data_IF_196969388111
#
_entry.id   IF_196969388111
#
_cell.length_a   1.000
_cell.length_b   1.000
_cell.length_c   1.000
_cell.angle_alpha   90.00
_cell.angle_beta   90.00
_cell.angle_gamma   90.00
#
_symmetry.space_group_name_H-M   'P 1'
#
loop_
_entity.id
_entity.type
_entity.pdbx_description
1 polymer ?
#
# COMPACT_ATOMS: atom_id res chain seq x y z
N UNK A 1 -33.56 -60.80 -7.38
CA UNK A 1 -32.84 -59.41 -7.36
C UNK A 1 -31.81 -59.47 -8.61
N UNK A 2 -31.49 -59.18 -9.32
CA UNK A 2 -30.87 -59.40 -10.13
C UNK A 2 -29.41 -57.91 -9.58
N UNK A 3 -28.01 -58.55 -8.93
CA UNK A 3 -27.11 -58.04 -8.93
C UNK A 3 -26.53 -57.30 -9.80
N UNK A 4 -26.23 -56.09 -9.65
CA UNK A 4 -25.06 -55.20 -10.55
C UNK A 4 -24.24 -55.81 -11.23
N UNK A 5 -23.92 -56.08 -12.27
CA UNK A 5 -22.60 -56.79 -12.80
C UNK A 5 -21.68 -56.10 -12.72
N UNK A 6 -20.81 -56.14 -11.94
CA UNK A 6 -19.45 -55.07 -12.09
C UNK A 6 -18.84 -55.31 -12.80
N UNK A 7 -18.53 -54.24 -13.64
CA UNK A 7 -17.56 -53.85 -15.13
C UNK A 7 -16.39 -54.40 -14.59
N UNK A 8 -15.39 -55.07 -14.74
CA UNK A 8 -13.96 -55.43 -14.39
C UNK A 8 -13.60 -54.23 -15.75
N UNK A 9 -12.93 -53.00 -15.27
CA UNK A 9 -12.25 -52.62 -16.47
C UNK A 9 -11.32 -53.45 -16.38
N UNK A 10 -11.07 -54.07 -17.80
CA UNK A 10 -9.82 -54.66 -18.22
C UNK A 10 -8.94 -53.59 -19.26
N UNK A 11 -7.97 -53.33 -18.80
CA UNK A 11 -7.02 -52.28 -19.16
C UNK A 11 -6.79 -52.53 -20.12
N UNK A 12 -5.96 -53.77 -20.37
CA UNK A 12 -5.62 -54.65 -21.84
C UNK A 12 -6.69 -54.85 -22.34
N UNK A 13 -8.26 -54.74 -22.28
CA UNK A 13 -9.06 -54.43 -23.82
C UNK A 13 -8.80 -53.04 -24.08
N UNK A 14 -8.79 -51.98 -23.09
CA UNK A 14 -8.54 -51.11 -23.15
C UNK A 14 -7.76 -50.54 -23.85
N UNK A 15 -6.47 -50.89 -24.11
CA UNK A 15 -5.48 -50.79 -24.62
C UNK A 15 -5.36 -51.30 -25.88
N UNK A 16 -6.12 -52.49 -26.19
CA UNK A 16 -6.19 -53.08 -27.56
C UNK A 16 -6.69 -51.87 -28.40
N UNK A 17 -8.45 -51.47 -27.67
CA UNK A 17 -9.43 -51.43 -28.49
C UNK A 17 -8.49 -49.49 -28.89
N UNK A 18 -7.68 -49.21 -27.58
CA UNK A 18 -6.89 -47.81 -28.45
C UNK A 18 -5.82 -47.84 -29.48
N UNK A 19 -5.36 -49.40 -29.57
CA UNK A 19 -4.21 -49.56 -30.69
C UNK A 19 -5.05 -49.92 -31.87
N UNK A 20 -6.11 -50.38 -31.91
CA UNK A 20 -6.85 -51.03 -33.11
C UNK A 20 -7.47 -49.41 -33.80
N UNK A 21 -7.40 -48.22 -33.13
CA UNK A 21 -7.94 -47.15 -33.50
C UNK A 21 -6.76 -45.96 -33.58
N UNK A 22 -5.82 -46.76 -33.47
CA UNK A 22 -4.44 -45.44 -34.02
C UNK A 22 -4.82 -44.80 -34.97
N UNK A 23 -5.39 -44.74 -36.25
CA UNK A 23 -4.91 -43.61 -37.24
C UNK A 23 -6.31 -42.63 -36.83
N UNK A 24 -7.26 -42.94 -35.85
CA UNK A 24 -8.48 -41.68 -35.09
C UNK A 24 -7.52 -40.95 -34.22
N UNK A 25 -6.84 -42.30 -33.28
CA UNK A 25 -5.67 -41.67 -31.98
C UNK A 25 -4.74 -39.87 -32.90
N UNK A 26 -3.95 -40.94 -34.02
CA UNK A 26 -2.98 -40.43 -34.45
C UNK A 26 -3.71 -38.60 -35.38
N UNK A 27 -4.96 -39.09 -36.07
CA UNK A 27 -5.47 -37.77 -36.70
C UNK A 27 -6.05 -37.11 -35.58
N UNK A 28 -6.42 -37.13 -34.53
CA UNK A 28 -6.92 -36.20 -32.87
C UNK A 28 -5.67 -35.60 -32.21
N UNK A 29 -4.88 -36.69 -32.50
CA UNK A 29 -3.30 -36.24 -31.82
C UNK A 29 -3.23 -34.72 -32.76
N UNK A 30 -2.67 -35.35 -34.28
CA UNK A 30 -2.18 -34.34 -35.21
C UNK A 30 -3.12 -33.02 -35.12
N UNK A 31 -4.52 -32.87 -35.37
CA UNK A 31 -5.61 -31.65 -34.98
C UNK A 31 -5.05 -31.04 -33.65
N UNK A 32 -5.34 -31.85 -32.39
CA UNK A 32 -4.89 -30.87 -31.59
C UNK A 32 -3.76 -30.32 -30.80
N UNK A 33 -2.55 -31.01 -31.51
CA UNK A 33 -1.00 -30.38 -31.87
C UNK A 33 -1.46 -29.28 -32.58
N UNK A 34 -1.91 -29.15 -33.66
CA UNK A 34 -2.03 -28.27 -34.87
C UNK A 34 -2.91 -27.12 -34.24
N UNK A 35 -4.11 -26.92 -33.38
CA UNK A 35 -4.44 -26.40 -32.55
C UNK A 35 -3.84 -25.60 -31.47
N UNK A 36 -3.27 -26.43 -31.08
CA UNK A 36 -2.43 -26.17 -29.65
C UNK A 36 -1.23 -24.69 -29.99
N UNK A 37 -0.40 -25.31 -31.35
CA UNK A 37 0.35 -24.33 -31.99
C UNK A 37 -0.21 -23.07 -32.55
N UNK A 38 -1.37 -22.81 -33.04
CA UNK A 38 -2.06 -21.28 -33.03
C UNK A 38 -2.35 -21.01 -32.41
N UNK A 39 -2.91 -21.68 -30.98
CA UNK A 39 -2.83 -21.13 -29.50
C UNK A 39 -1.69 -20.61 -29.07
N UNK A 40 -0.82 -20.93 -29.13
CA UNK A 40 0.97 -20.61 -28.51
C UNK A 40 1.07 -19.86 -29.56
N UNK A 41 0.77 -19.68 -31.06
CA UNK A 41 1.48 -17.76 -31.99
C UNK A 41 0.28 -17.21 -31.20
N UNK A 42 -0.40 -17.39 -30.61
CA UNK A 42 -1.49 -16.30 -30.81
C UNK A 42 -1.46 -15.67 -29.44
N UNK A 43 -0.42 -16.11 -28.65
CA UNK A 43 -0.31 -15.02 -27.46
C UNK A 43 0.70 -14.33 -27.27
N UNK A 44 -0.21 -12.81 -27.05
CA UNK A 44 1.17 -12.10 -27.16
C UNK A 44 1.83 -11.61 -26.33
N UNK A 45 3.31 -11.56 -26.22
CA UNK A 45 4.38 -11.55 -25.98
C UNK A 45 4.53 -10.80 -24.27
N UNK A 46 4.71 -10.72 -23.42
CA UNK A 46 4.66 -9.52 -22.16
C UNK A 46 6.11 -9.45 -21.84
N UNK A 47 6.85 -8.43 -21.24
CA UNK A 47 8.24 -8.39 -20.53
C UNK A 47 7.41 -7.47 -19.45
N UNK A 48 8.07 -8.60 -18.28
CA UNK A 48 8.42 -8.00 -16.63
C UNK A 48 9.55 -7.65 -16.15
N UNK A 49 9.33 -6.04 -15.95
CA UNK A 49 10.41 -5.65 -15.51
C UNK A 49 9.81 -5.44 -13.59
N UNK A 50 11.35 -5.81 -13.05
CA UNK A 50 11.11 -5.64 -11.96
C UNK A 50 12.20 -4.42 -11.21
N UNK A 51 11.76 -3.96 -9.90
CA UNK A 51 13.21 -3.19 -9.33
C UNK A 51 12.76 -3.19 -7.52
N UNK A 52 13.83 -3.70 -6.95
CA UNK A 52 13.57 -3.83 -5.55
C UNK A 52 14.06 -2.32 -5.06
N UNK A 53 13.23 -2.06 -3.29
CA UNK A 53 13.64 -1.01 -2.76
C UNK A 53 14.09 -1.49 -1.56
N UNK A 54 15.80 -1.28 -0.93
CA UNK A 54 15.94 -1.61 0.66
C UNK A 54 15.18 -0.61 1.26
N UNK A 55 14.74 -1.49 2.23
CA UNK A 55 14.33 -0.56 3.55
C UNK A 55 14.78 0.47 4.00
N UNK A 56 14.46 1.24 4.36
CA UNK A 56 15.31 2.39 5.18
C UNK A 56 15.78 1.77 6.82
N UNK A 57 16.54 1.14 6.80
CA UNK A 57 16.76 0.44 8.42
C UNK A 57 16.68 1.68 9.18
N UNK A 58 15.60 1.86 9.98
CA UNK A 58 15.25 2.68 11.12
C UNK A 58 16.31 2.03 11.91
N UNK A 59 17.50 2.43 12.46
CA UNK A 59 18.37 1.97 12.55
C UNK A 59 18.34 1.27 14.09
N UNK A 60 18.00 0.08 14.28
CA UNK A 60 18.34 -0.94 15.64
C UNK A 60 19.69 -0.84 15.85
N UNK A 61 20.66 0.43 15.43
CA UNK A 61 21.50 0.87 15.44
C UNK A 61 21.96 1.68 17.03
N UNK A 62 20.99 2.21 17.17
CA UNK A 62 21.24 3.46 18.20
C UNK A 62 20.69 2.89 19.70
N UNK A 63 20.28 1.53 19.88
CA UNK A 63 20.11 1.32 20.93
C UNK A 63 21.03 0.75 22.22
N UNK A 64 22.45 0.90 21.73
CA UNK A 64 23.08 0.34 22.72
C UNK A 64 23.47 1.24 23.80
N UNK A 65 23.77 2.58 24.08
CA UNK A 65 23.87 3.13 25.25
C UNK A 65 22.65 4.50 25.65
N UNK A 66 22.26 4.58 25.01
CA UNK A 66 21.73 5.39 25.22
C UNK A 66 19.60 5.13 25.48
N UNK A 67 19.75 3.94 24.87
CA UNK A 67 18.36 3.51 25.01
C UNK A 67 18.46 2.50 26.50
N UNK A 68 20.09 2.38 27.08
CA UNK A 68 19.27 1.80 27.88
C UNK A 68 19.81 2.49 29.10
N UNK A 69 20.36 3.98 29.03
CA UNK A 69 20.43 4.64 30.02
C UNK A 69 19.29 5.05 30.28
N UNK A 70 17.79 5.67 29.02
CA UNK A 70 16.84 5.58 29.52
C UNK A 70 16.01 5.01 30.09
N UNK A 71 16.24 3.60 29.71
CA UNK A 71 15.45 2.42 30.24
C UNK A 71 15.96 2.33 31.97
N UNK A 72 17.36 2.22 32.52
CA UNK A 72 17.53 2.95 33.83
C UNK A 72 16.46 4.27 34.27
N UNK A 73 16.95 5.11 33.68
CA UNK A 73 16.10 5.93 33.98
C UNK A 73 14.37 5.85 34.05
N UNK A 74 14.22 5.01 34.09
CA UNK A 74 12.55 4.89 33.92
C UNK A 74 11.99 5.31 32.67
N UNK A 75 12.78 5.85 31.69
CA UNK A 75 11.91 6.48 30.38
C UNK A 75 12.22 5.66 28.94
N UNK A 76 10.95 5.14 29.74
CA UNK A 76 10.47 4.05 28.45
C UNK A 76 10.84 4.91 26.77
N UNK A 77 11.67 5.23 26.48
CA UNK A 77 11.76 5.97 25.26
C UNK A 77 11.54 4.63 24.46
N UNK A 78 10.25 4.75 24.48
CA UNK A 78 9.35 3.48 23.23
C UNK A 78 10.16 3.25 22.10
N UNK A 79 10.01 2.63 21.86
CA UNK A 79 10.71 1.88 20.90
C UNK A 79 9.48 2.39 19.35
N UNK A 80 8.99 3.16 19.87
CA UNK A 80 8.13 3.63 18.49
C UNK A 80 8.95 4.69 17.17
N UNK A 81 10.04 4.34 17.22
CA UNK A 81 10.63 4.81 16.11
C UNK A 81 10.48 3.49 14.89
N UNK A 82 9.56 2.08 15.19
CA UNK A 82 9.33 1.44 14.17
C UNK A 82 7.99 1.64 13.63
N UNK A 83 6.73 1.98 14.84
CA UNK A 83 5.11 2.08 14.44
C UNK A 83 5.21 2.77 13.69
N UNK A 84 5.91 4.29 13.35
CA UNK A 84 4.93 5.25 12.78
C UNK A 84 5.58 5.06 11.43
N UNK A 85 6.29 4.12 11.04
CA UNK A 85 6.46 3.79 9.48
C UNK A 85 5.78 3.04 9.09
N UNK A 86 4.90 4.11 7.82
CA UNK A 86 4.16 3.10 6.90
C UNK A 86 4.84 1.52 6.65
N UNK A 87 4.04 0.70 7.32
CA UNK A 87 4.66 -0.81 7.55
C UNK A 87 4.96 -1.13 5.95
N UNK A 88 5.87 -1.41 5.16
CA UNK A 88 6.02 -2.20 4.07
C UNK A 88 5.47 -3.54 3.23
N UNK A 89 4.57 -3.63 4.56
CA UNK A 89 3.63 -4.84 4.37
C UNK A 89 2.28 -4.21 4.10
N UNK A 90 1.84 -3.05 3.98
CA UNK A 90 0.80 -2.59 3.48
C UNK A 90 1.39 -1.80 1.93
N UNK A 91 2.41 -2.21 1.01
CA UNK A 91 2.89 -1.35 0.07
C UNK A 91 1.81 -2.06 -0.73
N UNK A 92 1.95 -3.21 -1.00
CA UNK A 92 0.70 -4.07 -1.96
C UNK A 92 -0.26 -3.25 -1.82
N UNK A 93 -1.23 -3.39 -0.94
CA UNK A 93 -2.26 -2.96 -1.39
C UNK A 93 -2.62 -1.38 -1.03
N UNK A 94 -1.63 -0.42 -0.81
CA UNK A 94 -1.85 0.79 -1.39
C UNK A 94 -1.05 0.41 -2.93
N UNK A 95 -0.55 0.20 -3.73
CA UNK A 95 -0.37 0.32 -5.01
C UNK A 95 -1.41 -0.02 -5.73
N UNK A 96 -2.29 -1.35 -5.51
CA UNK A 96 -3.65 -1.81 -5.64
C UNK A 96 -4.68 -1.30 -5.52
N UNK A 97 -4.56 0.26 -4.58
CA UNK A 97 -5.87 0.69 -4.14
C UNK A 97 -6.41 1.59 -5.60
N UNK A 98 -7.19 1.84 -5.67
CA UNK A 98 -8.21 2.51 -6.81
C UNK A 98 -7.46 4.33 -6.80
N UNK A 99 -7.63 4.98 -5.72
CA UNK A 99 -6.28 6.16 -5.64
C UNK A 99 -5.65 6.14 -6.51
N UNK A 100 -4.63 5.41 -6.33
CA UNK A 100 -2.91 4.76 -6.69
C UNK A 100 -3.05 4.55 -8.19
N UNK A 101 -3.99 3.99 -8.66
CA UNK A 101 -4.16 2.92 -9.64
C UNK A 101 -4.41 3.99 -11.17
N UNK A 102 -5.64 5.18 -10.50
CA UNK A 102 -6.28 6.30 -11.16
C UNK A 102 -4.98 7.11 -11.24
N UNK A 103 -4.20 7.52 -10.46
CA UNK A 103 -3.15 8.56 -10.70
C UNK A 103 -1.59 8.40 -11.86
N UNK A 104 -1.95 6.85 -12.37
CA UNK A 104 -1.31 6.68 -13.22
C UNK A 104 -1.34 6.31 -14.55
N UNK A 105 -3.33 6.35 -14.65
CA UNK A 105 -4.05 6.89 -15.55
C UNK A 105 -3.21 8.30 -17.06
N UNK A 106 -2.97 8.86 -16.53
CA UNK A 106 -2.33 10.23 -16.51
C UNK A 106 -0.55 10.14 -17.29
N UNK A 107 -0.20 8.78 -16.79
CA UNK A 107 1.14 8.83 -17.55
C UNK A 107 1.65 8.53 -18.74
N UNK A 108 2.14 9.29 -19.33
CA UNK A 108 2.83 9.14 -20.76
C UNK A 108 3.23 8.23 -20.85
N UNK A 109 3.19 7.33 -21.83
CA UNK A 109 3.99 5.90 -22.34
C UNK A 109 4.43 5.77 -23.84
N UNK A 110 5.23 5.64 -23.75
CA UNK A 110 5.94 5.55 -25.06
C UNK A 110 6.52 4.00 -25.30
N UNK A 111 5.97 3.82 -26.82
CA UNK A 111 6.24 2.30 -27.11
C UNK A 111 7.95 2.31 -27.77
N UNK A 112 8.82 1.32 -27.42
CA UNK A 112 10.29 1.31 -28.43
C UNK A 112 10.45 1.75 -29.80
N UNK A 113 9.07 1.42 -30.54
CA UNK A 113 9.04 1.84 -31.70
C UNK A 113 8.50 3.33 -32.29
N UNK A 114 8.45 4.14 -31.50
CA UNK A 114 7.63 5.25 -30.81
C UNK A 114 6.53 5.73 -32.07
N UNK A 115 6.23 4.54 -31.77
CA UNK A 115 4.44 4.71 -32.92
C UNK A 115 3.55 4.92 -31.94
N UNK A 116 3.63 4.79 -30.29
CA UNK A 116 2.50 5.23 -29.49
C UNK A 116 3.51 6.06 -28.54
N UNK A 117 2.74 7.39 -28.32
CA UNK A 117 2.96 8.08 -27.50
C UNK A 117 1.62 8.67 -26.84
N UNK A 118 0.94 8.15 -25.73
CA UNK A 118 -0.38 8.25 -25.19
C UNK A 118 -0.60 8.28 -23.59
N UNK A 119 -1.58 8.59 -23.19
CA UNK A 119 -1.44 8.22 -22.05
C UNK A 119 -1.85 7.02 -21.77
N UNK A 120 -1.07 6.35 -20.01
CA UNK A 120 -1.70 4.75 -19.87
C UNK A 120 -2.80 4.68 -19.72
N UNK A 121 -3.79 5.10 -20.07
CA UNK A 121 -4.79 5.11 -19.98
C UNK A 121 -5.32 4.42 -21.37
N UNK A 122 -5.23 5.27 -22.35
CA UNK A 122 -5.77 5.41 -23.68
C UNK A 122 -4.70 3.93 -24.25
N UNK A 123 -3.44 4.17 -23.80
CA UNK A 123 -2.58 2.41 -24.45
C UNK A 123 -3.24 1.50 -23.79
N UNK A 124 -3.97 1.06 -22.57
CA UNK A 124 -4.52 0.26 -22.26
C UNK A 124 -5.69 -0.37 -22.82
N UNK A 125 -6.39 0.98 -23.02
CA UNK A 125 -7.52 0.73 -23.87
C UNK A 125 -7.77 0.30 -25.03
N UNK A 126 -7.03 0.63 -25.70
CA UNK A 126 -6.68 0.58 -27.43
C UNK A 126 -5.66 0.07 -27.86
N UNK A 127 -4.55 0.18 -27.13
CA UNK A 127 -3.17 -0.30 -28.12
C UNK A 127 -2.82 -2.05 -27.37
N UNK A 128 -3.63 -2.28 -26.69
CA UNK A 128 -3.96 -4.06 -26.25
C UNK A 128 -4.00 -4.94 -27.04
N UNK A 129 -3.15 -5.65 -27.46
CA UNK A 129 -3.35 -6.90 -28.32
C UNK A 129 -3.77 -8.07 -27.49
N UNK A 130 -5.02 -8.40 -27.98
CA UNK A 130 -6.11 -9.42 -27.41
C UNK A 130 -5.28 -11.06 -27.98
N UNK A 131 -5.51 -12.03 -27.70
CA UNK A 131 -5.10 -13.32 -28.92
C UNK A 131 -7.05 -12.81 -29.73
N UNK A 132 -6.69 -13.41 -30.64
CA UNK A 132 -7.58 -13.10 -31.94
C UNK A 132 -8.68 -14.52 -31.36
N UNK A 133 -8.67 -14.99 -30.87
CA UNK A 133 -9.60 -16.55 -30.31
C UNK A 133 -10.54 -15.91 -29.29
N UNK A 134 -9.58 -14.95 -28.37
CA UNK A 134 -10.67 -14.34 -27.39
C UNK A 134 -12.18 -13.17 -27.84
N UNK A 135 -11.55 -12.74 -28.80
CA UNK A 135 -12.82 -12.29 -29.53
C UNK A 135 -14.42 -13.26 -29.75
N UNK A 136 -14.02 -14.42 -30.16
CA UNK A 136 -14.82 -15.23 -30.45
C UNK A 136 -15.42 -16.07 -29.13
N UNK A 137 -14.66 -16.13 -28.11
CA UNK A 137 -15.06 -16.32 -26.50
C UNK A 137 -16.02 -15.15 -25.72
N UNK A 138 -15.67 -13.90 -26.51
CA UNK A 138 -15.89 -12.68 -25.69
C UNK A 138 -17.55 -12.55 -26.87
N UNK A 139 -17.55 -12.47 -27.84
CA UNK A 139 -18.66 -12.32 -28.66
C UNK A 139 -20.27 -12.94 -28.51
N UNK A 140 -20.45 -13.95 -27.69
CA UNK A 140 -22.00 -14.12 -27.24
C UNK A 140 -21.92 -13.23 -26.26
N UNK A 141 -21.14 -13.13 -24.98
CA UNK A 141 -21.39 -11.69 -23.78
C UNK A 141 -21.43 -10.52 -24.21
N UNK A 142 -20.59 -10.18 -25.80
CA UNK A 142 -20.05 -8.75 -26.37
C UNK A 142 -22.01 -8.44 -26.93
N UNK A 143 -22.84 -9.64 -27.50
CA UNK A 143 -23.92 -9.47 -28.26
C UNK A 143 -25.09 -9.39 -27.26
N UNK A 144 -24.89 -10.00 -25.91
CA UNK A 144 -25.69 -9.83 -24.42
C UNK A 144 -25.58 -8.77 -24.19
N UNK A 145 -24.61 -8.53 -23.93
CA UNK A 145 -24.06 -6.83 -23.46
C UNK A 145 -24.22 -5.73 -24.30
N UNK A 146 -24.75 -6.02 -25.87
CA UNK A 146 -25.31 -5.07 -26.58
C UNK A 146 -27.10 -5.29 -26.48
N UNK A 147 -27.42 -5.79 -26.24
CA UNK A 147 -28.68 -5.98 -26.23
C UNK A 147 -29.51 -4.96 -25.12
N UNK A 148 -28.60 -5.59 -23.84
CA UNK A 148 -28.74 -4.67 -22.72
C UNK A 148 -28.29 -2.99 -21.90
N UNK A 149 -27.45 -2.88 -23.31
CA UNK A 149 -27.16 -1.64 -23.27
C UNK A 149 -27.93 -0.42 -24.35
N UNK A 150 -29.10 -1.20 -24.92
CA UNK A 150 -30.10 -0.71 -25.69
C UNK A 150 -31.45 -0.14 -24.63
N UNK A 151 -30.88 -0.54 -23.35
CA UNK A 151 -32.18 -0.79 -22.27
C UNK A 151 -31.60 0.35 -21.29
N UNK A 152 -30.05 0.56 -21.79
CA UNK A 152 -29.48 1.61 -20.01
C UNK A 152 -29.18 2.76 -21.15
N UNK A 153 -29.77 4.11 -20.58
CA UNK A 153 -28.99 5.25 -20.80
C UNK A 153 -27.71 5.40 -20.50
N UNK A 154 -26.34 4.96 -21.36
CA UNK A 154 -25.04 5.51 -20.93
C UNK A 154 -25.17 6.60 -20.58
N UNK A 155 -24.54 6.97 -19.20
CA UNK A 155 -24.23 8.56 -18.41
C UNK A 155 -23.23 8.76 -19.64
N UNK A 156 -23.67 10.31 -20.50
CA UNK A 156 -22.17 10.66 -21.24
C UNK A 156 -21.18 11.04 -21.03
N UNK A 157 -20.08 10.54 -21.45
CA UNK A 157 -18.69 10.93 -21.31
C UNK A 157 -18.50 12.34 -21.44
N UNK A 158 -18.73 13.28 -20.11
CA UNK A 158 -18.32 14.23 -20.48
C UNK A 158 -17.26 14.59 -19.78
N UNK A 159 -16.11 15.37 -19.75
CA UNK A 159 -15.08 15.98 -19.16
C UNK A 159 -14.96 15.89 -18.06
N UNK A 160 -15.65 15.14 -17.03
CA UNK A 160 -15.57 14.97 -15.40
C UNK A 160 -14.01 14.41 -15.21
N UNK A 161 -13.30 15.29 -14.51
CA UNK A 161 -12.10 14.80 -13.79
C UNK A 161 -12.49 13.59 -13.33
N UNK A 162 -11.65 12.63 -13.30
CA UNK A 162 -11.63 11.14 -12.91
C UNK A 162 -11.55 11.54 -11.28
N UNK A 163 -13.14 11.24 -11.13
CA UNK A 163 -13.71 11.34 -9.63
C UNK A 163 -12.83 9.55 -9.03
N UNK A 164 -12.48 9.49 -8.26
CA UNK A 164 -11.97 8.17 -7.14
C UNK A 164 -13.05 7.90 -6.94
N UNK A 165 -14.39 8.26 -6.59
CA UNK A 165 -15.53 7.78 -5.84
C UNK A 165 -16.48 7.45 -6.84
N UNK A 166 -16.14 7.79 -8.10
CA UNK A 166 -17.08 7.51 -9.69
C UNK A 166 -16.51 7.35 -10.67
N UNK A 167 -16.32 6.09 -10.79
CA UNK A 167 -15.28 5.37 -12.12
C UNK A 167 -16.31 5.07 -13.02
N UNK A 168 -16.07 5.26 -14.29
CA UNK A 168 -17.31 4.93 -15.11
C UNK A 168 -16.57 3.07 -15.50
N UNK A 169 -17.33 2.18 -16.04
CA UNK A 169 -17.37 1.23 -16.28
C UNK A 169 -15.93 0.41 -16.65
N UNK A 170 -15.64 1.39 -17.64
CA UNK A 170 -14.15 1.17 -18.63
C UNK A 170 -12.94 1.85 -17.68
N UNK A 171 -13.38 2.73 -16.57
CA UNK A 171 -12.25 3.12 -15.88
C UNK A 171 -11.69 2.15 -14.85
N UNK A 172 -13.13 1.64 -13.82
CA UNK A 172 -12.80 0.53 -13.40
C UNK A 172 -11.97 -0.82 -13.85
N UNK A 173 -12.81 -1.39 -15.01
CA UNK A 173 -12.29 -2.45 -15.75
C UNK A 173 -10.31 -2.23 -16.27
N UNK A 174 -10.18 -0.38 -16.51
CA UNK A 174 -8.81 -0.97 -16.40
C UNK A 174 -7.91 -0.45 -15.59
N UNK A 175 -8.73 -0.34 -14.33
CA UNK A 175 -7.91 -0.28 -13.22
C UNK A 175 -7.82 -1.41 -12.81
N UNK A 176 -8.54 -2.36 -12.83
CA UNK A 176 -8.72 -4.08 -12.13
C UNK A 176 -7.61 -4.67 -13.57
N UNK A 177 -7.44 -4.36 -14.52
CA UNK A 177 -6.04 -4.60 -15.59
C UNK A 177 -4.93 -4.01 -15.05
N UNK A 178 -4.87 -3.01 -14.48
CA UNK A 178 -3.21 -2.32 -14.27
C UNK A 178 -2.63 -3.46 -12.67
N UNK A 179 -3.92 -3.53 -12.12
CA UNK A 179 -3.71 -3.91 -10.56
C UNK A 179 -2.91 -5.62 -10.53
N UNK A 180 -3.63 -6.28 -11.80
CA UNK A 180 -3.30 -7.53 -12.08
C UNK A 180 -1.47 -7.09 -12.56
N UNK A 181 -1.47 -6.10 -13.41
CA UNK A 181 -0.14 -6.11 -13.72
C UNK A 181 1.07 -5.55 -13.23
N UNK A 182 0.67 -5.27 -11.96
CA UNK A 182 1.79 -4.35 -10.99
C UNK A 182 1.57 -5.32 -9.58
N UNK A 183 2.75 -5.77 -9.52
CA UNK A 183 2.92 -6.89 -8.12
C UNK A 183 4.07 -5.92 -7.55
N UNK A 184 3.65 -6.31 -5.87
CA UNK A 184 4.79 -5.59 -5.21
C UNK A 184 4.81 -6.94 -4.06
N UNK A 185 5.61 -7.43 -4.29
CA UNK A 185 5.94 -8.21 -2.83
C UNK A 185 6.88 -8.02 -1.80
N UNK A 186 6.78 -7.99 -0.37
CA UNK A 186 7.98 -8.02 0.39
C UNK A 186 8.07 -9.02 1.22
N UNK A 187 9.87 -9.31 1.24
CA UNK A 187 10.41 -9.92 1.95
C UNK A 187 10.29 -9.89 3.09
N UNK A 188 9.69 -10.77 4.00
CA UNK A 188 9.26 -10.82 5.54
C UNK A 188 10.92 -11.22 6.48
N UNK A 189 11.75 -11.54 6.11
CA UNK A 189 12.76 -11.45 6.61
C UNK A 189 13.90 -10.37 6.67
N UNK A 190 13.69 -9.75 5.30
CA UNK A 190 14.85 -8.41 4.54
C UNK A 190 14.08 -7.08 4.56
N UNK A 191 12.47 -6.74 4.85
CA UNK A 191 11.91 -6.16 4.63
C UNK A 191 12.30 -5.41 3.27
N UNK A 192 13.11 -6.25 2.29
CA UNK A 192 12.82 -5.99 0.57
C UNK A 192 11.97 -5.38 0.06
N UNK A 193 11.32 -5.01 -0.51
CA UNK A 193 10.50 -4.79 -1.13
C UNK A 193 10.79 -5.00 -3.19
N UNK A 194 9.85 -5.63 -3.25
CA UNK A 194 10.22 -5.73 -4.98
C UNK A 194 8.96 -5.73 -5.48
N UNK A 195 9.00 -4.92 -6.45
CA UNK A 195 8.37 -4.10 -7.44
C UNK A 195 8.05 -4.68 -8.97
N UNK A 196 7.68 -4.95 -9.39
CA UNK A 196 7.37 -5.72 -11.08
C UNK A 196 5.85 -5.13 -11.62
N UNK A 197 6.34 -4.39 -12.63
CA UNK A 197 5.64 -4.62 -13.39
C UNK A 197 5.20 -5.10 -15.16
N UNK A 198 4.22 -5.91 -15.72
CA UNK A 198 4.03 -6.54 -16.47
C UNK A 198 3.26 -6.00 -17.78
N UNK A 199 4.11 -5.67 -18.98
CA UNK A 199 3.59 -4.80 -19.98
C UNK A 199 3.75 -5.72 -21.49
N UNK A 200 3.44 -5.17 -22.37
CA UNK A 200 3.59 -6.02 -23.74
C UNK A 200 4.70 -5.48 -24.18
N UNK A 201 5.22 -4.35 -24.36
CA UNK A 201 5.90 -3.52 -24.59
C UNK A 201 7.43 -3.44 -23.41
N UNK A 202 8.72 -3.88 -23.97
CA UNK A 202 9.47 -3.74 -23.12
C UNK A 202 10.00 -2.37 -22.12
N UNK A 203 9.87 -1.17 -23.30
CA UNK A 203 10.01 0.63 -22.42
C UNK A 203 9.06 0.70 -22.03
N UNK A 204 7.35 0.55 -22.23
CA UNK A 204 6.46 0.64 -21.76
C UNK A 204 6.85 -0.11 -20.15
N UNK A 205 7.24 -0.98 -20.01
CA UNK A 205 7.20 -2.20 -18.53
C UNK A 205 8.26 -1.42 -17.58
N UNK A 206 9.68 -0.76 -18.39
CA UNK A 206 10.47 -0.42 -17.78
C UNK A 206 10.39 1.23 -17.16
N UNK A 207 9.52 2.06 -18.19
CA UNK A 207 8.98 3.42 -17.52
C UNK A 207 8.12 3.35 -16.51
N UNK A 208 7.01 2.15 -16.73
CA UNK A 208 5.99 2.65 -16.11
C UNK A 208 6.59 1.95 -14.28
N UNK A 209 7.58 0.87 -14.44
CA UNK A 209 7.77 -0.07 -13.84
C UNK A 209 8.26 1.47 -12.55
N UNK A 210 9.29 2.58 -13.01
CA UNK A 210 9.86 3.99 -12.70
C UNK A 210 9.16 4.59 -12.12
N UNK A 211 8.08 4.65 -12.79
CA UNK A 211 7.10 5.81 -12.59
C UNK A 211 6.21 5.02 -10.72
N UNK A 212 5.72 4.25 -11.23
CA UNK A 212 4.94 3.25 -10.24
C UNK A 212 5.85 3.58 -9.19
N UNK A 213 7.67 3.02 -8.90
CA UNK A 213 8.45 3.62 -8.29
C UNK A 213 8.53 4.85 -7.42
N UNK A 214 8.30 5.65 -8.16
CA UNK A 214 8.73 6.86 -8.14
C UNK A 214 7.01 7.41 -7.01
N UNK A 215 5.90 7.66 -7.61
CA UNK A 215 4.59 7.19 -6.90
C UNK A 215 4.49 6.72 -5.26
N UNK A 216 4.65 5.55 -5.50
CA UNK A 216 5.22 4.66 -4.23
C UNK A 216 5.82 5.67 -3.22
N UNK A 217 7.44 5.94 -3.51
CA UNK A 217 8.11 7.16 -2.74
C UNK A 217 7.13 7.82 -2.58
N UNK A 218 7.04 8.44 -3.43
CA UNK A 218 6.22 10.20 -3.07
C UNK A 218 5.00 9.92 -1.76
N UNK A 219 4.09 8.78 -1.87
CA UNK A 219 3.15 8.34 -1.36
C UNK A 219 3.79 8.19 -0.09
N UNK A 220 4.52 7.15 0.23
CA UNK A 220 5.35 6.92 1.46
C UNK A 220 6.11 8.19 2.26
N UNK A 221 6.68 9.43 1.78
CA UNK A 221 7.17 10.54 1.56
C UNK A 221 6.17 11.44 2.31
N UNK A 222 4.93 11.62 1.69
CA UNK A 222 4.30 12.50 1.90
C UNK A 222 3.30 12.22 3.17
N UNK A 223 2.79 10.76 3.59
CA UNK A 223 2.39 10.14 4.32
C UNK A 223 2.99 10.34 5.53
N UNK A 224 4.49 10.22 5.43
CA UNK A 224 5.70 10.52 6.89
C UNK A 224 5.21 11.73 7.52
N UNK A 225 5.25 12.56 6.60
CA UNK A 225 5.34 14.29 6.43
C UNK A 225 4.75 14.45 6.73
N UNK A 226 2.83 14.22 6.51
CA UNK A 226 1.49 14.44 6.99
C UNK A 226 1.36 14.11 8.71
N UNK A 227 1.86 12.91 8.89
CA UNK A 227 1.54 12.79 9.93
C UNK A 227 2.70 13.23 11.01
N UNK A 228 4.05 13.26 10.90
CA UNK A 228 5.27 13.90 11.88
C UNK A 228 4.63 15.43 11.76
N UNK A 229 3.97 16.39 10.94
CA UNK A 229 3.88 17.57 10.95
C UNK A 229 2.31 17.67 12.01
N UNK A 230 1.66 15.85 11.93
CA UNK A 230 0.38 16.67 13.10
C UNK A 230 0.56 16.18 14.25
N UNK A 231 1.55 15.41 14.65
CA UNK A 231 2.23 14.47 16.09
C UNK A 231 2.71 16.13 16.40
N UNK A 232 3.29 16.75 15.94
CA UNK A 232 4.10 17.70 16.00
C UNK A 232 3.20 18.55 16.80
N UNK A 233 2.05 19.33 15.72
CA UNK A 233 1.05 20.32 16.21
C UNK A 233 0.43 19.96 17.24
N UNK A 234 -0.08 18.53 17.63
CA UNK A 234 -0.44 18.00 18.70
C UNK A 234 0.14 17.84 20.02
N UNK A 235 1.70 18.11 19.77
CA UNK A 235 2.54 17.83 20.57
C UNK A 235 2.88 19.11 21.23
N UNK A 236 2.54 20.43 20.22
CA UNK A 236 2.71 21.92 20.64
C UNK A 236 1.87 22.27 21.31
N UNK A 237 0.12 21.83 21.30
CA UNK A 237 -0.51 21.88 22.56
C UNK A 237 -0.48 21.55 23.44
N UNK A 238 -0.08 20.22 23.62
CA UNK A 238 0.17 19.38 25.30
C UNK A 238 1.50 20.54 26.00
N UNK A 239 2.57 21.25 25.04
CA UNK A 239 3.52 21.94 26.05
C UNK A 239 3.20 22.93 26.50
N UNK A 240 2.12 23.96 25.35
CA UNK A 240 1.10 25.01 25.76
C UNK A 240 0.26 24.20 27.16
N UNK A 241 -0.53 23.51 27.21
CA UNK A 241 -1.51 23.25 27.97
C UNK A 241 -0.14 22.92 29.34
N UNK A 242 0.78 22.14 29.45
CA UNK A 242 1.45 21.58 30.67
C UNK A 242 2.28 22.89 31.17
N UNK A 243 2.97 23.39 30.19
CA UNK A 243 3.32 25.28 30.98
C UNK A 243 2.51 26.11 31.75
N UNK A 244 1.46 25.90 31.00
CA UNK A 244 -0.23 26.56 31.95
C UNK A 244 0.15 26.04 32.89
N UNK A 245 -0.42 24.78 33.02
CA UNK A 245 -0.45 24.12 34.66
C UNK A 245 0.43 24.13 35.53
N UNK A 246 1.87 24.05 34.89
CA UNK A 246 2.82 24.58 35.82
C UNK A 246 2.75 26.03 36.23
N UNK A 247 2.73 26.75 35.04
CA UNK A 247 2.66 28.67 36.03
C UNK A 247 1.73 28.10 36.92
N UNK A 248 0.53 28.28 36.72
CA UNK A 248 -0.60 27.82 37.69
C UNK A 248 -0.14 27.79 38.81
N UNK A 249 0.46 26.16 39.24
CA UNK A 249 1.04 25.75 40.32
C UNK A 249 2.16 26.11 41.00
N UNK A 250 3.13 26.80 40.29
CA UNK A 250 3.71 27.86 40.65
C UNK A 250 3.16 28.77 41.73
N UNK A 251 2.24 29.50 40.87
CA UNK A 251 1.61 30.74 41.30
C UNK A 251 1.15 31.01 42.50
N UNK A 252 0.81 29.57 43.00
CA UNK A 252 -0.19 29.01 43.81
C UNK A 252 0.20 28.79 45.04
N UNK A 253 1.45 27.93 44.62
CA UNK A 253 2.58 27.74 45.82
C UNK A 253 3.41 28.73 46.41
N UNK A 254 3.56 29.63 45.47
CA UNK A 254 4.42 31.52 45.57
C UNK A 254 3.21 31.98 46.52
N UNK A 255 1.95 32.26 46.44
CA UNK A 255 0.80 33.13 46.94
C UNK A 255 0.81 32.48 48.40
N UNK A 256 1.28 31.20 48.25
CA UNK A 256 0.48 30.47 49.54
C UNK A 256 1.87 31.07 50.51
N UNK A 257 3.19 30.78 50.24
CA UNK A 257 4.08 30.80 51.01
C UNK A 257 4.36 32.12 51.13
N UNK A 258 4.02 33.01 50.27
CA UNK A 258 3.97 34.77 50.61
C UNK A 258 2.86 35.07 51.86
N UNK A 259 1.84 34.64 51.48
CA UNK A 259 0.73 34.86 52.32
C UNK A 259 1.02 34.45 53.94
N UNK A 260 1.51 33.33 54.12
CA UNK A 260 2.04 32.68 55.38
C UNK A 260 2.99 32.45 56.01
N UNK A 261 4.05 33.79 55.59
CA UNK A 261 5.37 33.62 55.83
C UNK A 261 5.94 33.39 57.66
N UNK A 262 4.88 33.85 58.77
CA UNK A 262 5.26 33.71 60.05
C UNK A 262 4.23 32.11 60.66
N UNK A 263 3.58 31.93 59.78
CA UNK A 263 2.37 30.60 60.86
C UNK A 263 3.28 29.31 60.93
N UNK A 264 3.24 28.54 61.96
CA UNK A 264 4.14 27.26 62.41
C UNK A 264 3.39 26.34 62.71
N UNK A 265 2.20 26.40 61.98
CA UNK A 265 0.67 25.33 62.56
C UNK A 265 1.09 24.46 61.46
N UNK A 266 0.46 23.05 61.99
CA UNK A 266 0.99 21.59 61.20
C UNK A 266 0.59 21.69 59.82
N UNK A 267 -1.23 22.23 59.81
CA UNK A 267 -1.99 22.33 58.89
C UNK A 267 -1.61 23.11 57.80
N UNK A 268 -0.61 24.19 57.76
CA UNK A 268 -0.34 24.88 56.98
C UNK A 268 1.50 24.27 56.28
N UNK A 269 2.30 23.58 57.18
CA UNK A 269 3.26 22.65 56.35
C UNK A 269 2.52 21.79 55.22
N UNK A 270 1.65 20.91 55.95
CA UNK A 270 0.82 19.93 55.04
C UNK A 270 0.58 20.20 53.52
N UNK A 271 -0.20 21.67 53.78
CA UNK A 271 -0.86 22.30 52.76
C UNK A 271 0.38 22.72 51.88
N UNK A 272 1.48 23.47 52.35
CA UNK A 272 2.82 23.82 51.60
C UNK A 272 3.28 22.75 51.11
N UNK A 273 3.27 21.42 51.99
CA UNK A 273 4.14 20.37 51.01
C UNK A 273 2.76 19.98 49.92
N UNK A 274 1.52 19.80 50.23
CA UNK A 274 0.78 19.72 49.03
C UNK A 274 0.83 20.10 47.73
N UNK A 275 1.06 21.85 47.95
CA UNK A 275 1.42 22.83 46.89
C UNK A 275 2.86 22.61 46.44
N UNK A 276 3.43 22.15 46.83
CA UNK A 276 4.98 21.75 46.43
C UNK A 276 4.89 20.90 45.61
N UNK A 277 4.32 19.43 46.35
CA UNK A 277 3.98 18.22 45.48
C UNK A 277 3.69 18.45 44.10
N UNK A 278 2.33 19.12 44.13
CA UNK A 278 1.74 19.93 43.06
C UNK A 278 2.16 19.98 41.57
N UNK A 279 3.39 21.59 42.38
CA UNK A 279 3.81 22.41 41.67
C UNK A 279 5.47 21.27 41.10
N UNK A 280 5.57 20.26 41.51
CA UNK A 280 6.92 19.38 41.11
C UNK A 280 6.34 18.54 40.25
N UNK A 281 5.10 17.96 40.44
CA UNK A 281 4.56 17.40 39.54
C UNK A 281 4.11 17.76 38.54
N UNK A 282 3.83 19.41 38.57
CA UNK A 282 3.13 19.65 37.40
C UNK A 282 4.65 20.59 36.43
N UNK A 283 5.77 20.46 36.91
CA UNK A 283 6.85 20.96 36.67
C UNK A 283 7.77 19.40 35.43
N UNK A 284 7.85 18.52 35.92
CA UNK A 284 8.05 16.73 35.64
C UNK A 284 7.09 16.88 34.05
N UNK A 285 5.74 17.10 34.37
CA UNK A 285 4.96 17.05 33.34
C UNK A 285 5.51 17.51 32.44
N UNK A 286 5.81 19.25 32.94
CA UNK A 286 6.25 20.35 31.58
C UNK A 286 7.52 19.84 31.02
N UNK A 287 8.23 19.41 31.79
CA UNK A 287 9.71 18.93 31.51
C UNK A 287 9.61 17.69 30.37
N UNK A 288 9.20 16.51 30.62
CA UNK A 288 8.78 15.49 29.49
C UNK A 288 7.97 16.05 28.48
N UNK A 289 7.04 16.41 28.29
CA UNK A 289 6.67 16.95 27.20
C UNK A 289 7.45 17.92 26.56
N UNK A 290 8.49 19.06 26.91
CA UNK A 290 9.44 19.67 26.32
C UNK A 290 10.12 18.93 26.06
N UNK A 291 10.48 17.70 26.16
CA UNK A 291 11.16 17.08 25.54
C UNK A 291 10.84 16.36 24.54
N UNK A 292 9.64 15.92 24.46
CA UNK A 292 9.08 14.81 23.57
C UNK A 292 8.79 16.41 22.40
N UNK A 293 8.46 17.31 22.68
CA UNK A 293 8.41 18.53 21.76
C UNK A 293 9.30 18.83 20.99
N UNK A 294 10.84 18.55 21.66
CA UNK A 294 11.93 18.63 20.62
C UNK A 294 12.36 17.39 19.96
N UNK A 295 11.64 16.41 20.05
CA UNK A 295 11.79 15.04 19.56
C UNK A 295 11.29 15.08 18.30
N UNK A 296 9.30 15.53 18.06
CA UNK A 296 8.71 16.10 17.13
C UNK A 296 9.18 16.48 16.22
N UNK A 297 10.15 17.61 16.54
CA UNK A 297 10.46 19.02 16.15
C UNK A 297 11.53 18.40 14.77
N UNK A 298 12.77 17.58 15.78
CA UNK A 298 13.82 16.98 14.82
C UNK A 298 13.28 15.79 13.38
N UNK A 299 11.85 14.71 14.08
CA UNK A 299 11.41 14.25 13.41
C UNK A 299 10.86 14.77 11.79
N UNK A 300 10.29 15.97 11.91
CA UNK A 300 9.77 16.77 10.72
C UNK A 300 10.88 17.27 10.05
N UNK A 301 12.11 18.02 10.83
CA UNK A 301 13.12 17.97 10.02
C UNK A 301 13.83 17.04 9.63
N UNK A 302 14.15 15.66 9.81
CA UNK A 302 14.51 14.86 9.49
C UNK A 302 13.97 14.12 7.93
N UNK A 303 12.68 14.06 7.78
CA UNK A 303 11.90 13.69 7.18
C UNK A 303 11.66 14.85 5.93
N UNK A 304 11.76 15.92 6.24
CA UNK A 304 12.00 17.00 5.10
C UNK A 304 13.26 17.34 4.67
#
# INVERSE_FOLDING_TARGET
SPQPEEQEIDLIELAQKVWASRKLVFKACGIAALVGLVVAFSIPKEYSTSVTLAPESGGKSGGGSMGALAAMAGINLGTSSGEDALSPELYPDIVSSTPFLIELFDVKVKDQKAKVDTTLYAYLKEEQRSPWWSAIFSAPFKVLGWTLSLFKDEPEEGDAKLDPFRLTRDESAIADALSKRISVSVDKKTGVTTLSVTMQDPLISASLTDTVMHCLQNYITDYRTNKARHDLAFTEKLYGEAKASYEDAQKKYANFVDANQNIILLSYRAEQERLQNEMNLAYQVYTQVSQQLQMARAKVQEIT
#
